data_IF_631234518868
#
_entry.id   IF_631234518868
#
_cell.length_a   1.000
_cell.length_b   1.000
_cell.length_c   1.000
_cell.angle_alpha   90.00
_cell.angle_beta   90.00
_cell.angle_gamma   90.00
#
_symmetry.space_group_name_H-M   'P 1'
#
loop_
_entity.id
_entity.type
_entity.pdbx_description
1 polymer ?
#
# COMPACT_ATOMS: atom_id res chain seq x y z
N UNK A 1 17.55 22.42 13.20
CA UNK A 1 16.24 22.21 13.89
C UNK A 1 15.91 20.51 14.64
N UNK A 2 16.10 20.80 15.99
CA UNK A 2 15.27 19.60 16.65
C UNK A 2 13.85 19.86 16.09
N UNK A 3 13.16 18.83 14.86
CA UNK A 3 12.05 18.15 15.06
C UNK A 3 11.38 17.36 16.41
N UNK A 4 11.54 17.41 16.95
CA UNK A 4 11.26 16.61 18.23
C UNK A 4 9.27 16.63 17.71
N UNK A 5 8.91 15.27 18.29
CA UNK A 5 7.94 14.90 18.68
C UNK A 5 6.64 15.38 18.26
N UNK A 6 5.87 15.14 16.95
CA UNK A 6 4.51 15.36 16.82
C UNK A 6 4.39 13.67 15.85
N UNK A 7 4.79 12.81 16.94
CA UNK A 7 4.54 11.57 16.07
C UNK A 7 3.54 11.53 17.08
N UNK A 8 2.13 11.10 16.64
CA UNK A 8 0.90 11.12 17.27
C UNK A 8 0.68 9.10 17.49
N UNK A 9 0.30 8.92 18.68
CA UNK A 9 0.35 7.26 19.01
C UNK A 9 -0.93 7.24 19.79
N UNK A 10 -1.46 6.19 19.88
CA UNK A 10 -2.41 5.67 21.53
C UNK A 10 -2.22 4.25 21.10
N UNK A 11 -3.03 3.67 22.21
CA UNK A 11 -2.79 2.16 23.13
C UNK A 11 -3.48 1.75 22.01
N UNK A 12 -2.94 0.42 21.14
CA UNK A 12 -3.33 -0.35 20.51
C UNK A 12 -3.34 -0.06 18.79
N UNK A 13 -2.16 1.14 18.56
CA UNK A 13 -2.15 1.25 16.85
C UNK A 13 -1.34 0.39 16.34
N UNK A 14 -0.65 0.00 17.30
CA UNK A 14 0.65 -1.32 16.55
C UNK A 14 -0.63 -2.71 16.27
N UNK A 15 -1.66 -2.78 17.38
CA UNK A 15 -2.45 -4.17 16.79
C UNK A 15 -3.08 -3.24 15.32
N UNK A 16 -3.89 -2.30 15.42
CA UNK A 16 -4.68 -1.90 14.54
C UNK A 16 -3.84 -2.04 13.11
N UNK A 17 -2.57 -1.51 13.17
CA UNK A 17 -1.99 -1.40 11.92
C UNK A 17 -1.42 -2.67 11.06
N UNK A 18 -1.41 -3.87 12.43
CA UNK A 18 -0.78 -5.17 11.77
C UNK A 18 -1.87 -6.05 11.44
N UNK A 19 -3.18 -6.08 11.63
CA UNK A 19 -5.01 -6.35 11.33
C UNK A 19 -4.54 -6.18 10.08
N UNK A 20 -4.42 -4.39 9.97
CA UNK A 20 -4.68 -4.27 8.23
C UNK A 20 -3.86 -4.79 7.42
N UNK A 21 -2.46 -4.56 8.08
CA UNK A 21 -1.39 -5.27 6.92
C UNK A 21 -1.41 -7.48 6.73
N UNK A 22 -2.44 -8.22 7.69
CA UNK A 22 -2.53 -9.23 7.82
C UNK A 22 -3.99 -9.04 6.71
N UNK A 23 -4.92 -8.45 6.68
CA UNK A 23 -5.57 -7.84 5.53
C UNK A 23 -5.42 -7.79 4.26
N UNK A 24 -4.16 -6.96 4.27
CA UNK A 24 -3.88 -6.29 3.27
C UNK A 24 -2.85 -7.58 2.41
N UNK A 25 -2.07 -7.88 3.25
CA UNK A 25 -1.63 -9.22 2.18
C UNK A 25 -2.62 -10.40 2.05
N UNK A 26 -3.68 -10.50 3.05
CA UNK A 26 -4.78 -11.67 2.53
C UNK A 26 -5.30 -11.22 1.10
N UNK A 27 -5.75 -9.83 0.80
CA UNK A 27 -6.59 -9.31 -0.37
C UNK A 27 -5.30 -9.39 -1.50
N UNK A 28 -3.94 -9.17 -0.96
CA UNK A 28 -3.10 -9.35 -2.67
C UNK A 28 -2.87 -10.99 -2.60
N UNK A 29 -2.79 -11.74 -1.72
CA UNK A 29 -2.96 -12.99 -1.91
C UNK A 29 -4.09 -13.76 -3.22
N UNK A 30 -5.04 -13.22 -2.07
CA UNK A 30 -6.40 -13.36 -3.10
C UNK A 30 -6.53 -12.92 -4.43
N UNK A 31 -6.40 -11.78 -4.80
CA UNK A 31 -5.70 -11.15 -6.11
C UNK A 31 -5.66 -11.52 -6.94
N UNK A 32 -4.25 -12.07 -6.58
CA UNK A 32 -3.42 -13.27 -6.79
C UNK A 32 -3.73 -14.38 -7.19
N UNK A 33 -4.36 -15.32 -6.57
CA UNK A 33 -4.74 -16.41 -7.20
C UNK A 33 -5.94 -16.28 -7.82
N UNK A 34 -7.43 -15.04 -7.94
CA UNK A 34 -8.36 -15.34 -8.83
C UNK A 34 -7.72 -14.83 -10.21
N UNK A 35 -7.27 -13.87 -10.35
CA UNK A 35 -5.92 -13.50 -11.69
C UNK A 35 -5.14 -14.67 -12.06
N UNK A 36 -4.42 -15.29 -11.27
CA UNK A 36 -3.47 -16.64 -12.14
C UNK A 36 -4.43 -17.47 -12.19
N UNK A 37 -5.26 -17.94 -11.55
CA UNK A 37 -6.66 -18.94 -12.06
C UNK A 37 -7.50 -18.36 -13.03
N UNK A 38 -7.46 -17.46 -13.31
CA UNK A 38 -8.55 -16.45 -14.33
C UNK A 38 -9.94 -16.72 -13.78
N UNK A 39 -10.21 -16.89 -12.76
CA UNK A 39 -11.04 -17.23 -12.29
C UNK A 39 -11.78 -15.18 -11.79
N UNK A 40 -13.25 -15.32 -11.54
CA UNK A 40 -13.94 -14.36 -10.75
C UNK A 40 -13.95 -14.10 -9.27
N UNK A 41 -14.14 -12.76 -8.98
CA UNK A 41 -13.87 -12.18 -7.49
C UNK A 41 -12.87 -11.24 -7.52
N UNK A 42 -12.04 -10.91 -8.37
CA UNK A 42 -10.52 -9.82 -8.57
C UNK A 42 -11.29 -8.53 -7.79
N UNK A 43 -12.17 -8.45 -7.94
CA UNK A 43 -13.45 -7.27 -7.33
C UNK A 43 -13.32 -7.53 -5.72
N UNK A 44 -13.44 -8.38 -5.46
CA UNK A 44 -13.63 -8.68 -4.08
C UNK A 44 -12.53 -8.61 -3.26
N UNK A 45 -11.38 -9.54 -3.57
CA UNK A 45 -9.97 -9.27 -2.51
C UNK A 45 -9.48 -7.77 -3.45
N UNK A 46 -9.92 -7.38 -4.43
CA UNK A 46 -9.35 -6.11 -4.52
C UNK A 46 -10.08 -4.75 -3.72
N UNK A 47 -11.22 -5.16 -3.36
CA UNK A 47 -11.78 -4.26 -2.41
C UNK A 47 -11.20 -4.52 -0.88
N UNK A 48 -10.71 -5.89 -0.58
CA UNK A 48 -10.22 -6.14 1.12
C UNK A 48 -8.48 -5.03 0.94
N UNK A 49 -7.65 -5.50 0.16
CA UNK A 49 -6.69 -4.91 -0.87
C UNK A 49 -6.46 -3.34 -0.71
N UNK A 50 -7.64 -2.89 -1.03
CA UNK A 50 -7.35 -0.91 -1.14
C UNK A 50 -8.14 -1.19 0.08
N UNK A 51 -9.12 -1.38 0.85
CA UNK A 51 -9.50 -0.82 1.84
C UNK A 51 -8.33 -0.73 3.23
N UNK A 52 -7.98 -1.53 3.24
CA UNK A 52 -6.62 -2.29 3.81
C UNK A 52 -5.55 -1.28 3.89
N UNK A 53 -5.21 -1.35 2.62
CA UNK A 53 -4.12 -0.25 2.06
C UNK A 53 -4.78 0.94 2.48
N UNK A 54 -5.71 1.74 2.20
CA UNK A 54 -5.94 3.04 2.77
C UNK A 54 -5.50 3.42 4.09
N UNK A 55 -6.42 2.39 4.80
CA UNK A 55 -6.57 2.48 6.16
C UNK A 55 -5.01 2.91 6.74
N UNK A 56 -4.25 1.76 6.19
CA UNK A 56 -2.35 2.09 6.73
C UNK A 56 -1.93 2.76 6.25
N UNK A 57 -2.77 3.42 5.36
CA UNK A 57 -2.13 5.06 4.64
C UNK A 57 -2.70 6.39 5.94
N UNK A 58 -4.17 5.82 6.04
CA UNK A 58 -4.71 6.90 6.79
C UNK A 58 -4.40 7.20 8.12
N UNK A 59 -3.75 5.63 8.69
CA UNK A 59 -3.48 5.44 10.49
C UNK A 59 -1.57 6.03 9.96
N UNK A 60 -1.13 6.30 9.24
CA UNK A 60 0.21 6.47 8.78
C UNK A 60 0.36 8.01 9.06
N UNK A 61 -0.37 8.35 8.16
CA UNK A 61 -0.54 10.07 7.69
C UNK A 61 -1.03 10.44 9.11
N UNK A 62 -2.14 10.24 9.97
CA UNK A 62 -2.55 10.80 11.32
C UNK A 62 -1.15 10.48 11.98
N UNK A 63 -0.83 9.78 12.19
CA UNK A 63 0.44 9.28 13.32
C UNK A 63 2.18 10.56 12.75
N UNK A 64 2.14 10.34 11.38
CA UNK A 64 3.48 11.27 11.27
C UNK A 64 2.41 12.48 10.27
N UNK A 65 2.81 14.03 10.77
CA UNK A 65 2.03 14.85 9.60
C UNK A 65 3.10 15.28 9.10
N UNK A 66 4.19 14.84 8.62
CA UNK A 66 4.64 14.88 7.42
C UNK A 66 5.06 13.90 6.54
N UNK A 67 4.32 13.05 6.88
CA UNK A 67 3.93 11.23 5.42
C UNK A 67 3.90 11.74 4.34
N UNK A 68 3.46 12.24 3.72
CA UNK A 68 3.05 13.03 2.51
C UNK A 68 4.48 14.01 1.31
N UNK A 69 5.32 14.47 2.59
CA UNK A 69 6.18 15.27 2.50
C UNK A 69 7.58 14.50 1.93
N UNK A 70 7.50 12.77 2.83
CA UNK A 70 8.83 11.80 2.17
C UNK A 70 8.09 11.22 0.64
N UNK A 71 9.24 10.76 0.63
CA UNK A 71 9.13 10.10 -0.82
C UNK A 71 8.25 8.59 -0.61
N UNK A 72 8.20 8.30 0.59
CA UNK A 72 6.94 7.26 1.13
C UNK A 72 5.47 7.62 0.92
N UNK A 73 4.78 8.72 0.93
CA UNK A 73 3.87 9.25 0.88
C UNK A 73 3.73 8.79 -0.76
N UNK A 74 4.41 9.59 -1.57
CA UNK A 74 3.97 9.49 -3.14
C UNK A 74 4.21 8.27 -3.52
N UNK A 75 5.19 7.39 -2.91
CA UNK A 75 4.83 5.37 -3.88
C UNK A 75 3.57 4.74 -3.11
N UNK A 76 3.11 5.44 -2.16
CA UNK A 76 1.81 4.55 -1.33
C UNK A 76 0.85 5.22 -2.48
N UNK A 77 0.53 6.20 -2.93
CA UNK A 77 0.05 7.19 -3.57
C UNK A 77 -0.51 6.14 -5.08
N UNK A 78 0.86 6.13 -5.71
CA UNK A 78 1.38 5.70 -7.09
C UNK A 78 1.13 3.78 -6.53
N UNK A 79 1.05 3.27 -5.45
CA UNK A 79 0.75 1.97 -5.40
C UNK A 79 -0.93 1.36 -5.41
N UNK A 80 -1.46 2.41 -4.97
CA UNK A 80 -3.14 2.69 -4.60
C UNK A 80 -3.66 2.78 -6.34
N UNK A 81 -2.94 3.51 -6.66
CA UNK A 81 -3.51 4.05 -8.23
C UNK A 81 -3.38 2.61 -9.06
N UNK A 82 -2.32 2.04 -8.89
CA UNK A 82 -1.69 1.02 -9.84
C UNK A 82 -3.14 -0.01 -9.38
N UNK A 83 -3.07 -0.39 -7.91
CA UNK A 83 -4.06 -1.67 -7.97
C UNK A 83 -5.53 -0.94 -8.05
N UNK A 84 -6.02 -0.22 -8.11
CA UNK A 84 -7.10 0.45 -8.24
C UNK A 84 -7.28 0.00 -9.95
N UNK A 85 -6.06 0.17 -10.99
CA UNK A 85 -6.16 0.12 -12.42
C UNK A 85 -6.22 -1.35 -12.50
N UNK A 86 -5.30 -2.25 -11.68
CA UNK A 86 -5.31 -3.71 -11.49
C UNK A 86 -7.00 -4.58 -11.61
N UNK A 87 -7.60 -3.50 -10.41
CA UNK A 87 -9.33 -4.21 -10.24
C UNK A 87 -10.24 -3.69 -11.67
N UNK A 88 -10.15 -2.45 -12.25
CA UNK A 88 -11.11 -1.89 -12.72
C UNK A 88 -10.63 -2.50 -14.98
N UNK A 89 -9.56 -2.60 -15.00
CA UNK A 89 -8.53 -2.68 -16.13
C UNK A 89 -8.29 -4.88 -16.03
N UNK A 90 -9.91 -5.40 -17.19
CA UNK A 90 -10.09 -6.64 -17.07
C UNK A 90 -8.77 -7.49 -18.15
N UNK A 91 -8.63 -6.30 -19.37
CA UNK A 91 -7.81 -7.17 -20.28
C UNK A 91 -6.63 -6.93 -20.30
N UNK A 92 -6.05 -6.21 -19.20
CA UNK A 92 -4.51 -6.20 -18.48
C UNK A 92 -4.49 -6.54 -17.92
N UNK A 93 -5.48 -7.37 -17.03
CA UNK A 93 -4.87 -7.73 -15.38
C UNK A 93 -3.70 -8.42 -15.69
N UNK A 94 -3.45 -9.54 -16.11
CA UNK A 94 -2.39 -10.35 -16.39
C UNK A 94 -0.89 -9.52 -16.10
N UNK A 95 -0.56 -8.54 -17.29
CA UNK A 95 0.55 -7.93 -17.24
C UNK A 95 0.69 -7.15 -16.24
N UNK A 96 -0.47 -6.44 -15.78
CA UNK A 96 -0.37 -5.32 -14.98
C UNK A 96 -0.21 -5.95 -13.57
N UNK A 97 -0.49 -6.94 -12.84
CA UNK A 97 -0.38 -8.15 -11.89
C UNK A 97 0.81 -7.88 -11.63
N UNK A 98 1.90 -8.53 -12.76
CA UNK A 98 3.47 -8.61 -12.83
C UNK A 98 3.91 -7.37 -12.51
N UNK A 99 3.42 -6.59 -13.35
CA UNK A 99 4.34 -4.89 -13.30
C UNK A 99 3.72 -4.32 -11.81
N UNK A 100 3.01 -4.53 -10.98
CA UNK A 100 2.54 -3.83 -9.94
C UNK A 100 3.32 -4.98 -9.02
N UNK A 101 3.52 -5.97 -8.97
CA UNK A 101 4.46 -7.25 -8.10
C UNK A 101 5.44 -6.38 -8.03
N UNK A 102 6.17 -6.60 -9.08
CA UNK A 102 7.63 -5.94 -9.08
C UNK A 102 7.61 -4.79 -8.83
N UNK A 103 7.04 -3.78 -8.78
CA UNK A 103 7.25 -2.24 -8.45
C UNK A 103 7.36 -2.05 -7.17
N UNK A 104 5.79 -2.99 -6.58
CA UNK A 104 6.08 -3.03 -4.69
C UNK A 104 6.91 -3.84 -4.31
N UNK A 105 7.42 -4.67 -4.61
CA UNK A 105 8.90 -5.34 -4.20
C UNK A 105 9.86 -4.23 -4.63
N UNK A 106 10.12 -3.73 -5.81
CA UNK A 106 11.31 -2.88 -6.10
C UNK A 106 11.40 -1.34 -5.03
N UNK A 107 10.39 -0.82 -4.34
CA UNK A 107 10.14 0.27 -3.68
C UNK A 107 10.31 -0.26 -2.45
N UNK A 108 9.41 -1.48 -2.00
CA UNK A 108 10.07 -1.92 -0.75
C UNK A 108 11.51 -2.05 -0.26
N UNK A 109 11.80 -2.74 -1.03
CA UNK A 109 13.69 -2.89 -1.26
C UNK A 109 14.66 -1.87 -1.72
N UNK A 110 13.91 -0.74 -2.23
CA UNK A 110 14.64 0.43 -2.43
C UNK A 110 15.76 0.74 -1.19
N UNK A 111 16.77 1.56 -1.24
CA UNK A 111 17.65 2.06 -0.44
C UNK A 111 17.07 2.96 0.33
N UNK A 112 17.19 2.68 1.77
CA UNK A 112 16.47 3.59 2.63
C UNK A 112 17.10 5.31 2.71
N UNK A 113 17.99 5.28 1.54
CA UNK A 113 18.64 6.71 1.11
C UNK A 113 17.69 7.66 0.44
N UNK A 114 16.78 6.61 -0.25
CA UNK A 114 15.55 7.38 -1.54
C UNK A 114 14.37 7.15 -0.62
N UNK A 115 14.03 6.41 0.38
CA UNK A 115 13.06 6.51 1.50
C UNK A 115 12.52 7.49 2.32
N UNK A 116 13.65 8.06 2.52
CA UNK A 116 13.67 9.11 3.57
C UNK A 116 14.52 10.95 3.37
N UNK A 117 14.84 10.71 1.42
CA UNK A 117 15.48 11.94 1.24
C UNK A 117 13.86 12.71 0.57
N UNK A 118 13.74 13.96 2.13
CA UNK A 118 12.99 14.81 1.59
C UNK A 118 13.00 15.56 0.43
N UNK A 119 11.72 15.64 -0.36
CA UNK A 119 11.95 16.36 -1.43
C UNK A 119 11.11 17.76 -1.43
N UNK A 120 11.20 18.28 -0.30
CA UNK A 120 10.94 19.90 0.40
C UNK A 120 11.09 19.50 2.14
#
# INVERSE_FOLDING_TARGET
MREADDHRDFPGRGLLINLLRIAHIAGLAGISAVVLAGAGGARNWGAVMLISGLGIVALDAWANPFYFRQAKGIGTLLKVALVLLLVAWEAGRLPLFWFVLAFSVALSHAPGRLRHRRLF
#
